data_IF_446902288836
#
_entry.id   IF_446902288836
#
_cell.length_a   1.000
_cell.length_b   1.000
_cell.length_c   1.000
_cell.angle_alpha   90.00
_cell.angle_beta   90.00
_cell.angle_gamma   90.00
#
_symmetry.space_group_name_H-M   'P 1'
#
loop_
_entity.id
_entity.type
_entity.pdbx_description
1 polymer ?
#
# COMPACT_ATOMS: atom_id res chain seq x y z
N UNK A 1 3.10 21.92 -11.16
CA UNK A 1 1.80 20.80 -11.19
C UNK A 1 3.09 20.40 -10.62
N UNK A 2 2.55 19.22 -8.68
CA UNK A 2 2.99 18.55 -8.02
C UNK A 2 3.30 17.24 -9.16
N UNK A 3 3.72 16.42 -8.66
CA UNK A 3 4.15 15.00 -8.87
C UNK A 3 3.51 14.10 -8.25
N UNK A 4 2.92 13.46 -8.39
CA UNK A 4 1.96 12.35 -7.56
C UNK A 4 2.88 11.32 -6.70
N UNK A 5 2.91 11.40 -5.50
CA UNK A 5 3.40 11.08 -4.26
C UNK A 5 3.78 9.05 -4.75
N UNK A 6 4.72 8.55 -4.90
CA UNK A 6 4.65 7.04 -5.62
C UNK A 6 4.45 6.36 -4.26
N UNK A 7 3.66 5.25 -4.06
CA UNK A 7 3.47 4.70 -3.35
C UNK A 7 3.27 3.34 -4.08
N UNK A 8 3.50 1.68 -2.58
CA UNK A 8 3.43 0.33 -2.95
C UNK A 8 1.76 0.58 -2.27
N UNK A 9 1.64 -0.89 -2.88
CA UNK A 9 0.43 -1.41 -2.91
C UNK A 9 0.01 -2.75 -2.81
N UNK A 10 -0.09 -3.60 -2.21
CA UNK A 10 -0.20 -5.34 -1.70
C UNK A 10 -1.53 -5.52 -1.42
N UNK A 11 -2.10 -6.09 -2.39
CA UNK A 11 -3.63 -6.71 -2.26
C UNK A 11 -3.33 -8.13 -2.64
N UNK A 12 -4.81 -8.96 -2.19
CA UNK A 12 -4.37 -10.20 -2.69
C UNK A 12 -5.66 -10.19 -4.04
N UNK A 13 -6.05 -9.25 -4.22
CA UNK A 13 -7.44 -9.86 -5.57
C UNK A 13 -6.43 -8.67 -6.59
N UNK A 14 -6.08 -9.04 -7.48
CA UNK A 14 -5.77 -8.30 -8.79
C UNK A 14 -6.39 -7.43 -9.38
N UNK A 15 -7.97 -7.23 -9.49
CA UNK A 15 -9.00 -6.32 -10.21
C UNK A 15 -8.91 -5.43 -8.72
N UNK A 16 -9.30 -5.72 -7.91
CA UNK A 16 -9.41 -4.46 -6.47
C UNK A 16 -8.08 -3.64 -6.59
N UNK A 17 -7.20 -4.24 -6.61
CA UNK A 17 -5.35 -3.43 -6.57
C UNK A 17 -5.61 -2.41 -7.96
N UNK A 18 -6.29 -2.80 -8.97
CA UNK A 18 -6.29 -2.17 -10.37
C UNK A 18 -7.32 -1.12 -10.17
N UNK A 19 -8.49 -1.09 -9.86
CA UNK A 19 -9.19 0.17 -8.87
C UNK A 19 -8.64 0.93 -7.97
N UNK A 20 -8.40 0.57 -7.17
CA UNK A 20 -7.54 1.04 -6.09
C UNK A 20 -6.41 2.05 -6.91
N UNK A 21 -5.62 1.43 -7.28
CA UNK A 21 -4.39 2.16 -8.47
C UNK A 21 -5.06 3.46 -9.16
N UNK A 22 -6.15 3.53 -9.53
CA UNK A 22 -7.08 4.46 -10.25
C UNK A 22 -7.71 5.31 -9.32
N UNK A 23 -8.18 5.16 -9.01
CA UNK A 23 -8.68 5.70 -7.50
C UNK A 23 -7.87 6.31 -6.62
N UNK A 24 -6.52 6.49 -6.67
CA UNK A 24 -5.87 7.09 -5.87
C UNK A 24 -5.05 8.39 -6.53
N UNK A 25 -5.12 8.33 -7.76
CA UNK A 25 -4.72 9.24 -8.89
C UNK A 25 -5.86 10.48 -8.77
N UNK A 26 -5.41 11.98 -8.66
CA UNK A 26 -4.01 11.90 -9.49
C UNK A 26 -3.08 12.31 -8.16
N UNK A 27 -3.66 11.90 -7.03
CA UNK A 27 -2.65 12.78 -5.92
C UNK A 27 -1.28 11.45 -5.36
N UNK A 28 -1.44 10.24 -5.76
CA UNK A 28 -0.51 8.79 -5.65
C UNK A 28 -0.51 8.32 -7.11
N UNK A 29 0.87 7.73 -6.87
CA UNK A 29 1.34 6.62 -7.95
C UNK A 29 1.67 5.37 -7.61
N UNK A 30 0.91 4.50 -7.72
CA UNK A 30 1.19 2.76 -7.07
C UNK A 30 2.31 2.32 -8.44
N UNK A 31 3.32 3.09 -7.95
CA UNK A 31 4.80 2.04 -8.45
C UNK A 31 5.19 0.96 -8.05
N UNK A 32 4.39 0.10 -7.19
CA UNK A 32 4.43 -0.98 -7.33
C UNK A 32 2.79 -1.71 -6.89
N UNK A 33 2.18 -2.68 -7.62
CA UNK A 33 0.63 -3.47 -7.20
C UNK A 33 0.98 -4.85 -7.65
N UNK A 34 1.54 -5.25 -5.89
CA UNK A 34 1.46 -6.89 -5.68
C UNK A 34 0.37 -7.27 -5.90
N UNK A 35 0.06 -8.36 -6.28
CA UNK A 35 -1.29 -9.16 -6.32
C UNK A 35 -0.90 -10.65 -5.69
N UNK A 36 0.14 -11.47 -5.48
CA UNK A 36 0.89 -12.04 -5.09
C UNK A 36 1.70 -11.97 -3.32
N UNK A 37 0.97 -11.78 -2.17
CA UNK A 37 1.61 -12.23 -1.30
C UNK A 37 3.07 -12.62 -0.74
N UNK A 38 3.43 -13.99 -1.26
CA UNK A 38 4.99 -14.39 -1.10
C UNK A 38 5.39 -13.47 -2.41
N UNK A 39 5.01 -13.19 -3.06
CA UNK A 39 5.76 -12.05 -3.80
C UNK A 39 6.34 -10.80 -3.58
N UNK A 40 5.24 -10.43 -3.22
CA UNK A 40 5.49 -8.91 -2.56
C UNK A 40 6.48 -8.76 -1.61
N UNK A 41 6.47 -10.25 -0.16
CA UNK A 41 7.62 -10.53 0.98
C UNK A 41 8.91 -10.79 0.29
N UNK A 42 8.88 -10.88 -0.66
CA UNK A 42 10.39 -10.90 -1.67
C UNK A 42 10.40 -9.21 -2.17
N UNK A 43 9.85 -9.05 -3.04
CA UNK A 43 10.04 -7.83 -4.19
C UNK A 43 9.98 -6.04 -3.18
N UNK A 44 9.12 -6.19 -2.24
CA UNK A 44 9.02 -4.88 -1.35
C UNK A 44 10.25 -4.72 -0.66
N UNK A 45 10.71 -6.07 0.12
CA UNK A 45 12.35 -5.50 0.62
C UNK A 45 13.13 -4.80 0.09
N UNK A 46 13.45 -5.28 -1.41
CA UNK A 46 14.48 -4.57 -2.53
C UNK A 46 13.99 -3.18 -2.88
N UNK A 47 12.72 -3.07 -3.36
CA UNK A 47 12.35 -1.90 -3.65
C UNK A 47 13.06 -0.60 -2.48
N UNK A 48 12.18 -1.08 -1.11
CA UNK A 48 12.38 -0.29 0.26
C UNK A 48 14.36 -0.23 0.06
N UNK A 49 14.53 -1.17 0.01
CA UNK A 49 15.90 -1.12 0.19
C UNK A 49 16.88 -0.07 -1.27
N UNK A 50 16.35 0.60 -1.95
CA UNK A 50 16.78 0.93 -3.24
C UNK A 50 17.41 0.61 -4.01
N UNK A 51 16.97 -1.01 -4.07
CA UNK A 51 17.63 -1.72 -5.33
C UNK A 51 16.37 -2.71 -6.14
N UNK A 52 15.72 -1.85 -6.46
CA UNK A 52 14.22 -2.69 -7.32
C UNK A 52 14.61 -3.78 -8.53
N UNK A 53 13.60 -5.28 -8.53
CA UNK A 53 14.59 -6.24 -9.30
C UNK A 53 14.13 -5.49 -10.24
N UNK A 54 14.26 -5.81 -11.95
CA UNK A 54 14.15 -5.18 -13.05
C UNK A 54 12.22 -5.73 -13.38
N UNK A 55 11.66 -4.93 -13.62
CA UNK A 55 10.49 -4.77 -14.16
C UNK A 55 10.37 -5.79 -15.05
N UNK A 56 10.40 -6.01 -15.62
CA UNK A 56 10.47 -7.87 -16.47
C UNK A 56 9.90 -9.04 -15.75
N UNK A 57 10.66 -9.11 -14.54
CA UNK A 57 10.58 -9.87 -13.44
C UNK A 57 9.41 -9.71 -12.41
N UNK A 58 9.21 -8.55 -12.24
CA UNK A 58 8.46 -8.17 -11.17
C UNK A 58 7.31 -8.99 -11.66
N UNK A 59 6.38 -9.31 -10.16
CA UNK A 59 4.88 -10.11 -10.26
C UNK A 59 3.80 -8.84 -10.79
N UNK A 60 4.48 -7.74 -10.17
CA UNK A 60 3.79 -6.38 -10.35
C UNK A 60 3.30 -5.95 -11.90
N UNK A 61 2.44 -6.24 -12.24
CA UNK A 61 1.90 -5.94 -14.19
C UNK A 61 0.95 -4.84 -13.83
N UNK A 62 0.74 -4.09 -12.91
CA UNK A 62 -0.31 -3.26 -12.61
C UNK A 62 -0.07 -2.08 -11.74
N UNK A 63 1.57 -1.93 -11.72
CA UNK A 63 2.25 -1.13 -11.04
C UNK A 63 3.05 0.33 -12.52
N UNK A 64 3.35 1.22 -11.95
CA UNK A 64 3.93 1.62 -13.01
C UNK A 64 5.38 1.00 -13.23
N UNK A 65 5.80 0.56 -12.29
CA UNK A 65 7.36 -0.16 -12.04
C UNK A 65 8.30 0.78 -12.38
N UNK A 66 8.08 2.34 -12.43
CA UNK A 66 9.22 3.47 -12.22
C UNK A 66 9.14 3.87 -10.53
N UNK A 67 10.69 3.48 -10.58
CA UNK A 67 11.49 3.89 -9.36
C UNK A 67 12.27 4.71 -8.76
N UNK A 68 12.07 5.59 -9.70
CA UNK A 68 12.86 6.77 -9.84
C UNK A 68 12.95 7.58 -8.88
N UNK A 69 11.92 7.86 -8.37
CA UNK A 69 11.12 8.14 -7.23
C UNK A 69 11.07 7.32 -5.76
N UNK A 70 11.89 7.28 -5.11
CA UNK A 70 11.82 6.23 -4.07
C UNK A 70 10.28 6.44 -3.25
N UNK A 71 9.36 5.15 -3.21
CA UNK A 71 8.39 4.90 -2.65
C UNK A 71 7.84 5.69 -0.89
N UNK A 72 6.79 6.36 -1.13
CA UNK A 72 6.58 7.40 0.33
C UNK A 72 6.08 5.92 1.49
N UNK A 73 5.29 5.36 1.06
CA UNK A 73 4.30 4.35 1.86
C UNK A 73 4.22 2.97 1.39
N UNK A 74 3.82 1.73 2.24
CA UNK A 74 3.65 0.60 1.94
C UNK A 74 2.05 0.12 2.48
N UNK A 75 1.04 0.39 1.63
CA UNK A 75 -0.43 0.02 1.77
C UNK A 75 -0.11 -2.01 1.53
N UNK A 76 -0.91 -2.35 2.92
CA UNK A 76 -0.94 -4.21 2.71
C UNK A 76 -3.04 -3.85 2.56
N UNK A 77 -3.41 -4.19 1.91
CA UNK A 77 -5.05 -4.58 1.94
C UNK A 77 -5.65 -6.00 2.55
N UNK A 78 -7.35 -5.80 2.88
CA UNK A 78 -7.48 -7.17 3.37
C UNK A 78 -7.10 -8.65 3.40
N UNK A 79 -6.53 -8.41 2.46
CA UNK A 79 -6.03 -10.14 2.23
C UNK A 79 -4.59 -10.77 3.34
N UNK A 80 -3.94 -9.47 4.43
CA UNK A 80 -2.65 -9.35 4.99
C UNK A 80 -3.27 -9.85 6.42
N UNK A 81 -3.34 -11.15 6.87
CA UNK A 81 -3.03 -11.45 8.22
C UNK A 81 -1.90 -10.82 9.54
N UNK A 82 -1.97 -10.75 10.04
CA UNK A 82 -0.52 -10.90 10.66
C UNK A 82 0.11 -11.59 11.00
N UNK A 83 0.41 -12.54 10.66
CA UNK A 83 2.02 -13.13 10.74
C UNK A 83 2.36 -12.93 9.10
N UNK A 84 1.56 -12.57 8.53
CA UNK A 84 2.14 -12.11 7.04
C UNK A 84 2.94 -11.10 7.16
N UNK A 85 1.68 -10.23 7.80
CA UNK A 85 1.99 -8.62 7.72
C UNK A 85 3.08 -8.40 8.65
N UNK A 86 3.52 -9.17 9.47
CA UNK A 86 4.80 -9.16 10.14
C UNK A 86 5.97 -9.47 9.46
N UNK A 87 5.98 -11.15 8.83
CA UNK A 87 7.02 -11.55 8.22
C UNK A 87 7.48 -10.36 6.92
N UNK A 88 6.46 -9.33 6.50
CA UNK A 88 6.30 -8.82 5.05
C UNK A 88 7.16 -7.47 6.18
N UNK A 89 6.61 -6.69 7.19
CA UNK A 89 7.45 -5.56 7.77
C UNK A 89 8.50 -6.02 8.30
N UNK A 90 9.11 -7.21 9.13
CA UNK A 90 10.29 -7.41 9.62
C UNK A 90 11.88 -7.43 8.27
N UNK A 91 10.83 -8.33 7.11
CA UNK A 91 11.88 -8.32 6.25
C UNK A 91 12.26 -6.61 5.51
N UNK A 92 11.42 -6.10 5.25
CA UNK A 92 11.53 -4.45 4.73
C UNK A 92 12.51 -3.98 5.89
N UNK A 93 12.45 -4.15 7.34
CA UNK A 93 13.48 -3.48 8.42
C UNK A 93 14.54 -4.31 7.66
N UNK A 94 14.84 -5.47 8.16
CA UNK A 94 16.17 -6.13 7.70
C UNK A 94 16.73 -5.72 6.33
N UNK A 95 16.16 -5.68 5.61
CA UNK A 95 16.34 -5.22 4.07
C UNK A 95 16.74 -3.20 4.11
N UNK A 96 16.53 -2.49 5.01
CA UNK A 96 16.73 -1.16 5.05
C UNK A 96 17.73 -1.21 6.69
N UNK A 97 18.34 -2.10 6.96
CA UNK A 97 19.36 -1.70 8.30
C UNK A 97 18.93 -1.34 9.37
N UNK A 98 17.59 -2.22 9.56
CA UNK A 98 16.80 -1.27 11.05
C UNK A 98 15.72 -0.35 11.01
N UNK A 99 16.29 0.51 9.90
CA UNK A 99 15.77 1.63 9.59
C UNK A 99 14.78 2.17 8.61
N UNK A 100 13.20 1.67 8.94
CA UNK A 100 12.43 1.62 8.00
C UNK A 100 11.76 2.92 7.04
N UNK A 101 12.06 3.40 5.66
CA UNK A 101 12.64 4.78 5.27
C UNK A 101 10.76 5.27 5.13
N UNK A 102 9.53 4.38 5.43
CA UNK A 102 8.10 4.65 5.04
C UNK A 102 7.20 3.85 6.10
N UNK A 103 5.90 4.91 6.34
CA UNK A 103 5.30 4.35 7.09
C UNK A 103 4.40 3.08 6.08
N UNK A 104 3.77 1.82 7.21
CA UNK A 104 2.97 0.69 6.48
C UNK A 104 1.42 1.48 6.88
N UNK A 105 0.18 0.96 5.92
CA UNK A 105 -0.98 1.35 6.04
C UNK A 105 -1.75 -0.11 6.00
N UNK A 106 -2.35 -0.45 6.66
CA UNK A 106 -3.03 -1.66 6.85
C UNK A 106 -4.62 -1.39 6.81
N UNK A 107 -5.17 -1.91 5.58
CA UNK A 107 -6.42 -2.60 6.12
C UNK A 107 -7.40 -3.03 7.00
N UNK A 108 -8.28 -1.97 7.92
CA UNK A 108 -9.10 -2.44 8.92
C UNK A 108 -9.81 -2.91 8.56
N UNK A 109 -10.31 -4.82 8.55
CA UNK A 109 -10.99 -5.09 8.10
C UNK A 109 -12.03 -5.34 8.98
N UNK A 110 -12.33 -5.30 10.45
CA UNK A 110 -13.09 -5.46 11.49
C UNK A 110 -13.62 -3.85 11.58
N UNK A 111 -12.93 -2.54 10.91
CA UNK A 111 -13.58 -1.75 10.33
C UNK A 111 -14.65 -2.23 9.68
N UNK A 112 -14.21 -2.36 8.61
CA UNK A 112 -15.06 -3.03 7.18
C UNK A 112 -16.31 -3.66 7.13
N UNK A 113 -16.12 -4.97 8.37
CA UNK A 113 -16.93 -5.81 8.58
C UNK A 113 -18.29 -5.13 9.81
N UNK A 114 -17.91 -3.84 10.34
CA UNK A 114 -18.62 -2.79 11.43
C UNK A 114 -19.72 -2.13 10.52
N UNK A 115 -18.75 -1.48 9.72
CA UNK A 115 -19.42 -0.81 8.93
C UNK A 115 -20.10 -0.91 7.96
N UNK A 116 -20.34 -2.28 7.17
CA UNK A 116 -21.13 -2.96 6.41
C UNK A 116 -22.44 -3.22 7.08
N UNK A 117 -21.88 -4.05 9.07
CA UNK A 117 -23.11 -4.41 9.41
C UNK A 117 -24.19 -3.44 9.87
N UNK A 118 -23.97 -2.24 10.32
CA UNK A 118 -24.32 -0.74 10.16
C UNK A 118 -24.92 -0.38 9.00
N UNK A 119 -24.77 -0.84 7.39
CA UNK A 119 -25.16 -0.45 6.57
C UNK A 119 -24.88 1.41 6.43
N UNK A 120 -22.97 1.78 6.88
CA UNK A 120 -22.85 2.96 7.02
C UNK A 120 -21.73 2.49 5.77
N UNK A 121 -21.42 1.38 5.39
CA UNK A 121 -20.40 1.40 4.10
C UNK A 121 -20.10 0.07 3.60
N UNK A 122 -20.01 -0.20 2.55
CA UNK A 122 -19.97 -1.07 1.88
C UNK A 122 -19.43 -2.72 2.38
N UNK A 123 -19.69 -3.70 2.33
CA UNK A 123 -18.99 -5.38 2.41
C UNK A 123 -17.90 -5.07 1.15
N UNK A 124 -17.04 -6.07 2.09
CA UNK A 124 -15.97 -6.68 1.38
C UNK A 124 -16.13 -7.46 -0.15
N UNK A 125 -17.13 -8.18 -0.45
CA UNK A 125 -17.61 -8.66 -1.39
C UNK A 125 -18.36 -7.90 -2.46
N UNK A 126 -18.54 -6.22 -2.16
CA UNK A 126 -19.46 -5.60 -3.00
C UNK A 126 -18.96 -4.54 -3.84
N UNK A 127 -19.71 -3.98 -4.92
CA UNK A 127 -19.03 -3.61 -6.12
C UNK A 127 -18.08 -2.32 -5.73
N UNK A 128 -18.80 -1.25 -4.74
CA UNK A 128 -18.51 -0.39 -3.94
C UNK A 128 -17.58 -0.21 -3.04
N UNK A 129 -17.04 -1.46 -2.41
CA UNK A 129 -15.65 -1.50 -1.36
C UNK A 129 -14.64 -1.15 -1.78
N UNK A 130 -14.15 -1.00 -3.27
CA UNK A 130 -12.88 -0.46 -3.63
C UNK A 130 -12.69 0.77 -3.43
N UNK A 131 -13.98 1.88 -3.88
CA UNK A 131 -14.11 3.20 -3.69
C UNK A 131 -14.25 3.52 -2.41
N UNK A 132 -14.46 2.73 -1.19
CA UNK A 132 -14.98 3.16 0.05
C UNK A 132 -13.25 2.98 0.96
N UNK A 133 -13.04 1.79 0.56
CA UNK A 133 -11.45 1.99 1.09
C UNK A 133 -10.25 2.22 0.71
N UNK A 134 -10.45 3.13 -0.99
CA UNK A 134 -9.66 4.07 -1.24
C UNK A 134 -9.60 5.34 -0.62
N UNK A 135 -10.70 5.66 -0.33
CA UNK A 135 -11.35 6.91 0.39
C UNK A 135 -10.71 7.06 1.57
N UNK A 136 -10.84 6.02 2.58
CA UNK A 136 -10.58 5.82 3.70
C UNK A 136 -8.95 5.96 3.80
N UNK A 137 -7.96 5.01 2.93
CA UNK A 137 -6.63 5.07 2.80
C UNK A 137 -6.19 6.63 2.24
N UNK A 138 -6.96 7.21 1.70
CA UNK A 138 -6.47 8.86 1.09
C UNK A 138 -6.76 9.28 2.70
N UNK A 139 -7.62 9.50 3.29
CA UNK A 139 -7.68 10.13 4.59
C UNK A 139 -6.63 10.16 5.25
N UNK A 140 -6.06 8.64 5.34
CA UNK A 140 -5.14 7.97 6.88
C UNK A 140 -3.65 8.20 5.72
N UNK A 141 -3.67 8.30 4.59
CA UNK A 141 -2.50 9.60 3.85
C UNK A 141 -1.82 10.59 4.42
N UNK A 142 -3.05 11.33 4.26
CA UNK A 142 -3.12 12.73 4.33
C UNK A 142 -2.66 12.94 5.87
N UNK A 143 -3.87 12.57 6.73
CA UNK A 143 -3.33 12.20 8.29
C UNK A 143 -2.08 11.89 8.50
N UNK A 144 -1.50 10.95 7.95
CA UNK A 144 0.08 10.57 8.59
C UNK A 144 0.98 11.17 7.29
N UNK A 145 0.91 12.36 7.05
CA UNK A 145 1.80 13.16 5.88
C UNK A 145 2.16 12.64 4.86
N UNK A 146 1.78 11.42 4.01
CA UNK A 146 1.99 10.67 3.35
C UNK A 146 1.53 11.99 1.90
N UNK A 147 2.12 12.99 1.32
CA UNK A 147 1.50 13.82 -0.18
C UNK A 147 3.04 14.84 -0.18
N UNK A 148 2.60 15.14 -1.40
CA UNK A 148 3.25 15.88 -1.96
C UNK A 148 3.71 17.55 -1.25
N UNK A 149 5.19 17.65 -0.90
CA UNK A 149 5.61 18.50 0.57
C UNK A 149 6.00 18.38 1.38
N UNK A 150 5.73 17.04 1.87
CA UNK A 150 5.94 16.45 3.62
C UNK A 150 6.71 15.95 3.72
N UNK A 151 7.64 16.47 4.96
CA UNK A 151 9.18 15.53 4.78
C UNK A 151 8.72 14.77 6.14
N UNK A 152 8.95 13.59 5.72
CA UNK A 152 9.18 12.54 6.14
C UNK A 152 8.72 12.32 7.61
N UNK A 153 7.47 12.55 7.94
CA UNK A 153 6.78 12.41 8.88
C UNK A 153 6.78 10.75 9.10
N UNK A 154 6.25 9.98 10.12
CA UNK A 154 6.33 8.39 10.40
C UNK A 154 6.80 7.55 9.93
N UNK A 155 7.91 7.90 9.30
CA UNK A 155 8.75 6.71 8.93
C UNK A 155 8.63 5.24 9.69
N UNK A 156 8.31 4.43 9.66
CA UNK A 156 8.39 2.94 10.44
C UNK A 156 6.79 2.77 11.07
N UNK A 157 6.15 3.89 11.08
CA UNK A 157 5.10 3.58 11.86
C UNK A 157 3.92 3.04 11.46
N UNK A 158 3.47 2.28 11.46
CA UNK A 158 1.80 1.33 11.74
C UNK A 158 0.91 1.95 11.73
N UNK A 159 -0.13 2.11 10.62
CA UNK A 159 -1.46 3.22 10.31
C UNK A 159 -2.71 1.96 10.41
N UNK A 160 -3.85 2.09 10.48
CA UNK A 160 -5.04 1.41 10.14
C UNK A 160 -6.30 1.93 9.71
N UNK A 161 -6.57 1.41 8.10
CA UNK A 161 -7.54 2.55 7.70
C UNK A 161 -9.05 2.00 7.07
#
# INVERSE_FOLDING_TARGET
MSTPTPVILCGAMREVAALIRTLLLPEYNVVYAGHNLSAAEREVPLILAGSPPSASTLHTQVGSNDFTDPPRAVITGGGWNEERFQALYRACEEATNGALPVPFFRTDNALTDRLAATGEGPAHSSPEYPAAVTQRLKDKLREAGVGAGEEKGNAGGVFWF
#
